data_IF_456461809763
#
_entry.id   IF_456461809763
#
_cell.length_a   1.000
_cell.length_b   1.000
_cell.length_c   1.000
_cell.angle_alpha   90.00
_cell.angle_beta   90.00
_cell.angle_gamma   90.00
#
_symmetry.space_group_name_H-M   'P 1'
#
loop_
_entity.id
_entity.type
_entity.pdbx_description
1 polymer ?
#
# COMPACT_ATOMS: atom_id res chain seq x y z
N UNK A 1 -19.85 100.10 23.78
CA UNK A 1 -19.70 101.14 22.30
C UNK A 1 -18.01 100.50 22.45
N UNK A 2 -17.62 100.02 21.36
CA UNK A 2 -16.06 99.75 20.58
C UNK A 2 -15.33 99.45 21.26
N UNK A 3 -14.25 98.66 21.50
CA UNK A 3 -12.92 98.98 20.63
C UNK A 3 -12.09 97.39 20.97
N UNK A 4 -11.90 96.73 19.92
CA UNK A 4 -10.28 96.22 19.51
C UNK A 4 -8.64 96.35 20.21
N UNK A 5 -8.61 95.37 19.75
CA UNK A 5 -7.05 95.14 19.51
C UNK A 5 -6.43 94.78 20.97
N UNK A 6 -5.44 93.35 21.79
CA UNK A 6 -4.45 92.70 20.74
C UNK A 6 -3.96 91.90 21.76
N UNK A 7 -3.13 90.59 20.81
CA UNK A 7 -2.38 89.65 21.16
C UNK A 7 -2.14 88.48 22.13
N UNK A 8 -1.76 87.39 22.32
CA UNK A 8 -0.98 86.70 22.70
C UNK A 8 -1.32 85.54 22.43
N UNK A 9 -0.61 84.21 21.52
CA UNK A 9 0.49 83.34 21.07
C UNK A 9 0.98 83.25 22.26
N UNK A 10 0.95 81.63 21.99
CA UNK A 10 1.71 80.55 22.44
C UNK A 10 0.75 79.05 22.32
N UNK A 11 1.35 78.35 21.11
CA UNK A 11 2.58 77.11 21.01
C UNK A 11 2.71 77.31 19.46
N UNK A 12 4.24 77.70 19.31
CA UNK A 12 4.51 77.24 18.15
C UNK A 12 5.98 76.86 18.27
N UNK A 13 6.27 76.54 19.71
CA UNK A 13 7.93 75.96 19.54
C UNK A 13 7.38 74.31 19.70
N UNK A 14 6.25 73.76 20.14
CA UNK A 14 6.39 72.52 20.15
C UNK A 14 6.19 71.40 18.54
N UNK A 15 5.49 72.42 17.70
CA UNK A 15 5.55 71.90 15.74
C UNK A 15 6.84 71.68 15.50
N UNK A 16 7.72 72.93 15.81
CA UNK A 16 9.14 72.99 15.30
C UNK A 16 10.15 72.06 15.61
N UNK A 17 10.32 72.00 16.89
CA UNK A 17 10.75 70.55 17.88
C UNK A 17 9.94 69.38 17.20
N UNK A 18 8.90 68.90 17.47
CA UNK A 18 8.27 67.80 16.19
C UNK A 18 8.92 67.85 14.97
N UNK A 19 9.10 68.76 13.99
CA UNK A 19 9.48 68.45 12.82
C UNK A 19 10.66 68.15 12.80
N UNK A 20 12.00 68.98 13.53
CA UNK A 20 13.27 68.56 13.52
C UNK A 20 13.21 67.23 13.93
N UNK A 21 12.54 66.70 14.73
CA UNK A 21 12.89 65.16 15.25
C UNK A 21 12.17 64.39 13.78
N UNK A 22 11.37 65.03 13.02
CA UNK A 22 11.16 63.98 12.61
C UNK A 22 12.13 64.08 10.82
N UNK A 23 13.10 64.98 10.74
CA UNK A 23 13.78 65.46 9.98
C UNK A 23 14.94 64.67 10.52
N UNK A 24 15.10 64.53 11.17
CA UNK A 24 16.49 63.52 12.35
C UNK A 24 16.44 62.69 11.82
N UNK A 25 14.99 61.25 12.03
CA UNK A 25 14.51 60.08 12.04
C UNK A 25 14.57 59.93 10.30
N UNK A 26 14.15 61.09 9.82
CA UNK A 26 14.32 60.56 8.08
C UNK A 26 15.74 60.80 7.54
N UNK A 27 16.63 61.53 7.89
CA UNK A 27 18.13 61.25 7.73
C UNK A 27 18.83 60.22 8.28
N UNK A 28 18.56 59.52 9.45
CA UNK A 28 19.17 58.66 10.35
C UNK A 28 18.74 57.34 9.02
N UNK A 29 17.16 57.13 8.91
CA UNK A 29 17.00 56.35 7.77
C UNK A 29 17.15 56.48 6.62
N UNK A 30 17.79 57.11 5.91
CA UNK A 30 17.99 57.31 4.54
C UNK A 30 19.93 57.01 5.15
N UNK A 31 20.42 57.36 5.72
CA UNK A 31 21.77 57.00 6.38
C UNK A 31 21.95 55.66 6.52
N UNK A 32 20.90 54.66 7.21
CA UNK A 32 20.71 53.08 7.43
C UNK A 32 20.51 52.82 5.97
N UNK A 33 19.71 52.82 5.19
CA UNK A 33 19.37 52.37 3.76
C UNK A 33 20.81 52.62 2.75
N UNK A 34 21.44 53.24 3.14
CA UNK A 34 22.49 53.55 2.55
C UNK A 34 23.85 52.68 2.89
N UNK A 35 23.74 52.42 4.31
CA UNK A 35 24.80 51.83 4.67
C UNK A 35 24.20 50.00 4.30
N UNK A 36 23.23 49.54 4.77
CA UNK A 36 22.44 48.18 3.95
C UNK A 36 23.10 48.05 2.40
N UNK A 37 22.77 49.06 1.56
CA UNK A 37 23.01 48.82 0.16
C UNK A 37 24.64 48.68 -0.38
N UNK A 38 25.67 49.80 0.77
CA UNK A 38 27.19 49.13 0.50
C UNK A 38 27.36 48.14 1.13
N UNK A 39 27.13 47.53 2.71
CA UNK A 39 26.76 46.04 2.90
C UNK A 39 26.44 44.81 2.02
N UNK A 40 25.56 45.34 1.49
CA UNK A 40 24.78 44.44 -0.05
C UNK A 40 26.07 44.10 -1.11
N UNK A 41 26.52 45.24 -1.33
CA UNK A 41 27.30 45.34 -2.48
C UNK A 41 28.53 45.04 -1.89
N UNK A 42 29.35 45.44 -0.74
CA UNK A 42 30.52 44.15 -0.08
C UNK A 42 30.29 42.62 -0.10
N UNK A 43 28.90 42.40 0.36
CA UNK A 43 28.43 40.92 0.19
C UNK A 43 28.55 40.14 -0.97
N UNK A 44 28.08 41.14 -1.66
CA UNK A 44 27.70 40.53 -3.18
C UNK A 44 29.22 40.70 -3.65
N UNK A 45 30.48 41.58 -3.19
CA UNK A 45 31.82 40.92 -4.33
C UNK A 45 32.16 40.31 -3.43
N UNK A 46 32.41 40.08 -2.19
CA UNK A 46 32.57 39.07 -1.16
C UNK A 46 32.06 37.46 -1.79
N UNK A 47 30.94 37.54 -2.40
CA UNK A 47 30.04 36.18 -2.90
C UNK A 47 31.21 36.06 -4.19
N UNK A 48 31.54 37.22 -5.04
CA UNK A 48 31.99 37.26 -6.52
C UNK A 48 33.27 36.64 -6.30
N UNK A 49 33.86 37.44 -5.10
CA UNK A 49 35.50 36.65 -4.72
C UNK A 49 35.42 35.54 -4.97
N UNK A 50 34.83 35.04 -4.05
CA UNK A 50 34.65 33.09 -3.41
C UNK A 50 33.98 32.72 -4.33
N UNK A 51 33.21 32.72 -4.87
CA UNK A 51 32.75 32.07 -6.30
C UNK A 51 34.19 31.93 -7.56
N UNK A 52 34.73 33.75 -7.64
CA UNK A 52 35.93 33.29 -8.51
C UNK A 52 37.25 32.79 -7.71
N UNK A 53 37.46 32.55 -6.56
CA UNK A 53 38.37 32.06 -5.87
C UNK A 53 38.42 30.36 -5.73
N UNK A 54 37.02 30.00 -5.67
CA UNK A 54 36.59 28.85 -5.91
C UNK A 54 37.19 27.67 -7.11
N UNK A 55 36.75 28.92 -8.25
CA UNK A 55 37.16 28.53 -9.68
C UNK A 55 38.64 28.71 -10.49
N UNK A 56 39.47 28.58 -9.14
CA UNK A 56 40.97 28.39 -9.38
C UNK A 56 41.26 26.95 -8.79
N UNK A 57 40.81 26.02 -8.63
CA UNK A 57 41.16 24.77 -8.22
C UNK A 57 41.42 24.30 -9.68
N UNK A 58 43.02 24.09 -9.79
CA UNK A 58 43.27 23.75 -10.77
C UNK A 58 42.61 22.09 -11.36
N UNK A 59 42.54 22.21 -12.93
CA UNK A 59 41.42 21.25 -13.50
C UNK A 59 42.18 19.84 -12.72
N UNK A 60 43.31 19.84 -12.94
CA UNK A 60 43.83 18.63 -12.26
C UNK A 60 43.49 17.94 -11.06
N UNK A 61 43.30 18.76 -10.00
CA UNK A 61 43.34 18.62 -8.85
C UNK A 61 42.04 18.31 -8.85
N UNK A 62 40.74 19.16 -9.57
CA UNK A 62 39.62 18.59 -9.28
C UNK A 62 39.22 17.07 -10.09
N UNK A 63 39.58 16.59 -10.99
CA UNK A 63 40.12 15.14 -11.82
C UNK A 63 40.58 14.47 -10.82
N UNK A 64 41.64 14.47 -10.01
CA UNK A 64 42.42 13.61 -9.47
C UNK A 64 40.94 13.37 -7.84
N UNK A 65 40.52 14.43 -7.88
CA UNK A 65 39.37 13.94 -6.52
C UNK A 65 38.22 13.28 -7.16
N UNK A 66 38.06 13.75 -8.12
CA UNK A 66 36.95 13.00 -8.61
C UNK A 66 37.48 11.18 -9.20
N UNK A 67 38.83 11.29 -9.90
CA UNK A 67 39.42 9.75 -9.98
C UNK A 67 39.40 8.96 -9.13
N UNK A 68 39.95 9.92 -7.41
CA UNK A 68 39.56 9.06 -6.02
C UNK A 68 37.92 8.71 -5.67
N UNK A 69 37.44 9.54 -6.47
CA UNK A 69 35.77 9.38 -5.75
C UNK A 69 35.32 8.51 -7.32
N UNK A 70 35.44 8.28 -8.04
CA UNK A 70 35.40 7.10 -9.17
C UNK A 70 35.42 5.54 -8.14
N UNK A 71 34.79 4.87 -8.34
CA UNK A 71 35.10 3.41 -7.57
C UNK A 71 35.88 2.82 -8.68
N UNK A 72 37.04 2.22 -8.52
CA UNK A 72 37.68 1.63 -9.41
C UNK A 72 36.94 0.80 -10.62
N UNK A 73 37.25 1.49 -11.49
CA UNK A 73 36.12 0.75 -13.05
C UNK A 73 36.51 -0.37 -12.58
N UNK A 74 37.48 -1.39 -12.20
CA UNK A 74 37.69 -2.83 -12.58
C UNK A 74 36.73 -3.13 -11.23
N UNK A 75 36.41 -2.33 -10.22
CA UNK A 75 35.84 -2.98 -8.72
C UNK A 75 34.16 -3.01 -9.17
N UNK A 76 33.65 -2.09 -10.23
CA UNK A 76 32.37 -1.58 -10.58
C UNK A 76 32.30 -3.07 -11.97
N UNK A 77 33.31 -2.99 -12.70
CA UNK A 77 32.85 -4.12 -14.03
C UNK A 77 32.86 -5.57 -13.21
N UNK A 78 33.82 -5.66 -11.57
CA UNK A 78 33.45 -6.97 -11.19
C UNK A 78 32.41 -6.90 -10.14
N UNK A 79 32.36 -6.24 -10.14
CA UNK A 79 30.36 -6.32 -8.87
C UNK A 79 29.43 -6.32 -9.63
N UNK A 80 29.27 -6.18 -11.17
CA UNK A 80 28.79 -6.09 -11.90
C UNK A 80 28.47 -7.38 -12.48
N UNK A 81 29.72 -7.92 -12.77
CA UNK A 81 30.00 -9.32 -13.04
C UNK A 81 29.32 -10.23 -11.94
N UNK A 82 30.01 -10.55 -10.90
CA UNK A 82 29.02 -11.19 -9.30
C UNK A 82 27.76 -11.23 -9.19
N UNK A 83 26.90 -9.98 -9.19
CA UNK A 83 25.72 -9.52 -9.66
C UNK A 83 24.77 -10.60 -10.10
N UNK A 84 25.64 -10.12 -11.79
CA UNK A 84 25.03 -10.97 -12.70
C UNK A 84 25.25 -12.07 -12.75
N UNK A 85 26.42 -13.06 -12.15
CA UNK A 85 26.22 -14.26 -11.56
C UNK A 85 25.28 -15.19 -11.00
N UNK A 86 25.02 -14.13 -9.83
CA UNK A 86 24.09 -14.27 -9.15
C UNK A 86 22.68 -14.80 -9.49
N UNK A 87 22.30 -13.60 -10.55
CA UNK A 87 21.05 -13.78 -11.36
C UNK A 87 20.75 -14.53 -11.83
N UNK A 88 22.03 -15.43 -12.91
CA UNK A 88 22.05 -16.04 -14.20
C UNK A 88 22.03 -17.78 -13.58
N UNK A 89 22.46 -17.79 -12.60
CA UNK A 89 22.37 -19.03 -11.66
C UNK A 89 21.00 -18.81 -11.13
N UNK A 90 19.99 -17.85 -10.84
CA UNK A 90 18.77 -17.88 -10.62
C UNK A 90 17.90 -18.25 -11.55
N UNK A 91 18.35 -17.51 -12.75
CA UNK A 91 17.71 -17.40 -14.02
C UNK A 91 17.68 -18.70 -14.94
N UNK A 92 19.27 -19.42 -14.64
CA UNK A 92 19.09 -20.98 -15.21
C UNK A 92 18.17 -22.11 -13.91
N UNK A 93 17.57 -21.55 -12.84
CA UNK A 93 17.24 -22.46 -12.30
C UNK A 93 18.22 -23.05 -11.32
N UNK A 94 19.29 -23.38 -11.57
CA UNK A 94 20.66 -24.05 -10.73
C UNK A 94 21.14 -23.54 -9.32
N UNK A 95 20.38 -24.12 -8.43
CA UNK A 95 20.28 -24.19 -6.96
C UNK A 95 21.58 -24.63 -6.54
N UNK A 96 22.32 -25.51 -7.22
CA UNK A 96 23.80 -26.23 -6.71
C UNK A 96 24.83 -24.76 -6.89
N UNK A 97 25.20 -24.59 -8.42
CA UNK A 97 25.75 -23.17 -8.11
C UNK A 97 25.85 -21.79 -7.81
N UNK A 98 23.88 -21.71 -7.58
CA UNK A 98 23.69 -20.34 -6.89
C UNK A 98 24.06 -20.78 -4.80
N UNK A 99 24.48 -22.14 -4.65
CA UNK A 99 24.39 -22.47 -3.11
C UNK A 99 26.70 -22.07 -2.92
N UNK A 100 26.45 -22.71 -4.00
CA UNK A 100 28.48 -22.69 -4.12
C UNK A 100 29.07 -21.03 -4.15
N UNK A 101 27.89 -20.33 -4.82
CA UNK A 101 28.15 -19.16 -5.16
C UNK A 101 28.09 -18.24 -3.73
N UNK A 102 26.85 -18.30 -2.97
CA UNK A 102 27.10 -17.55 -1.55
C UNK A 102 27.52 -18.44 -0.87
N UNK A 103 28.39 -19.33 -0.83
CA UNK A 103 28.85 -19.95 0.10
C UNK A 103 30.21 -18.56 0.28
N UNK A 104 30.52 -17.98 -0.82
CA UNK A 104 32.16 -17.16 -0.74
C UNK A 104 31.28 -15.68 -0.21
N UNK A 105 31.83 -15.38 0.57
CA UNK A 105 31.84 -13.75 1.11
C UNK A 105 31.65 -12.50 -0.12
N UNK A 106 32.31 -13.10 -1.24
CA UNK A 106 32.14 -11.75 -2.13
C UNK A 106 31.09 -11.54 -3.19
N UNK A 107 30.23 -12.91 -3.11
CA UNK A 107 29.13 -12.73 -3.62
C UNK A 107 28.27 -12.41 -2.90
N UNK A 108 28.00 -13.14 -1.52
CA UNK A 108 26.73 -13.08 -0.25
C UNK A 108 26.58 -11.85 -0.42
N UNK A 109 27.69 -10.52 -0.33
CA UNK A 109 27.31 -8.86 -0.27
C UNK A 109 26.56 -8.68 -1.31
N UNK A 110 26.31 -9.21 -2.41
CA UNK A 110 25.46 -8.97 -3.14
C UNK A 110 24.10 -9.78 -3.69
N UNK A 111 23.31 -10.79 -2.43
CA UNK A 111 22.68 -11.53 -2.09
C UNK A 111 21.18 -10.40 -2.21
N UNK A 112 21.24 -9.25 -1.36
CA UNK A 112 20.24 -8.05 -1.62
C UNK A 112 20.32 -6.84 -2.84
N UNK A 113 21.34 -7.58 -3.67
CA UNK A 113 22.06 -6.16 -4.73
C UNK A 113 20.79 -6.47 -5.58
N UNK A 114 20.25 -5.26 -5.73
CA UNK A 114 19.24 -4.94 -7.27
C UNK A 114 20.02 -4.75 -8.20
N UNK A 115 19.29 -5.84 -9.29
CA UNK A 115 20.45 -5.91 -10.58
C UNK A 115 19.53 -6.18 -12.12
N UNK A 116 19.73 -6.21 -13.34
CA UNK A 116 19.23 -6.62 -14.68
C UNK A 116 18.68 -5.14 -15.57
N UNK A 117 18.90 -5.07 -16.33
CA UNK A 117 18.21 -4.45 -16.97
C UNK A 117 16.77 -4.46 -17.17
N UNK A 118 16.27 -3.52 -16.92
CA UNK A 118 14.44 -3.64 -16.70
C UNK A 118 14.46 -2.62 -15.23
N UNK A 119 13.13 -3.45 -14.54
CA UNK A 119 12.87 -3.10 -13.41
C UNK A 119 14.17 -3.81 -12.49
N UNK A 120 14.71 -3.05 -11.75
CA UNK A 120 15.82 -3.48 -11.00
C UNK A 120 15.22 -4.63 -9.77
N UNK A 121 15.57 -5.65 -9.46
CA UNK A 121 14.48 -6.91 -8.64
C UNK A 121 16.12 -7.61 -8.16
N UNK A 122 15.67 -8.00 -6.68
CA UNK A 122 16.73 -8.66 -5.91
C UNK A 122 17.03 -10.09 -6.61
N UNK A 123 18.06 -10.86 -6.14
CA UNK A 123 18.18 -12.42 -6.82
C UNK A 123 16.94 -13.29 -6.16
N UNK A 124 16.55 -12.64 -5.00
CA UNK A 124 15.17 -13.28 -4.29
C UNK A 124 13.67 -13.19 -5.03
N UNK A 125 13.41 -12.09 -5.70
CA UNK A 125 12.33 -11.66 -6.38
C UNK A 125 12.83 -12.05 -8.07
N UNK A 126 13.68 -12.55 -8.34
CA UNK A 126 14.04 -13.27 -9.82
C UNK A 126 12.92 -15.03 -9.40
N UNK A 127 13.96 -15.12 -8.20
CA UNK A 127 13.49 -16.54 -7.83
C UNK A 127 12.36 -16.90 -7.91
N UNK A 128 11.20 -15.94 -6.92
CA UNK A 128 9.85 -15.66 -7.05
C UNK A 128 9.11 -16.06 -7.86
N UNK A 129 9.88 -14.91 -9.11
CA UNK A 129 8.83 -14.39 -10.66
C UNK A 129 8.58 -15.79 -11.50
N UNK A 130 10.43 -16.45 -11.33
CA UNK A 130 10.03 -17.85 -12.39
C UNK A 130 9.37 -18.94 -11.59
N UNK A 131 9.60 -18.84 -9.69
CA UNK A 131 9.07 -20.13 -9.35
C UNK A 131 9.73 -21.36 -8.71
N UNK A 132 10.71 -20.49 -8.89
CA UNK A 132 12.69 -21.36 -8.50
C UNK A 132 12.45 -21.75 -7.20
N UNK A 133 11.47 -22.80 -6.80
CA UNK A 133 11.31 -22.96 -5.24
C UNK A 133 13.00 -23.55 -4.76
N UNK A 134 13.59 -24.26 -5.57
CA UNK A 134 15.14 -24.38 -4.65
C UNK A 134 15.86 -23.26 -4.82
N UNK A 135 15.90 -22.44 -5.68
CA UNK A 135 16.67 -21.13 -5.53
C UNK A 135 16.00 -20.03 -4.65
N UNK A 136 15.17 -19.87 -4.83
CA UNK A 136 14.29 -19.14 -3.50
C UNK A 136 14.56 -20.13 -1.92
N UNK A 137 14.80 -21.21 -1.42
CA UNK A 137 15.49 -21.59 -0.73
C UNK A 137 16.76 -21.45 -0.50
N UNK A 138 17.46 -21.51 -0.98
CA UNK A 138 18.93 -21.48 -0.92
C UNK A 138 19.15 -19.93 -0.46
N UNK A 139 18.59 -18.54 -1.59
CA UNK A 139 18.91 -17.30 -1.23
C UNK A 139 18.25 -17.16 0.54
N UNK A 140 16.85 -17.60 1.18
CA UNK A 140 16.75 -17.67 2.17
C UNK A 140 17.27 -18.19 3.64
N UNK A 141 17.90 -19.43 2.89
CA UNK A 141 19.14 -19.93 3.89
C UNK A 141 20.34 -18.85 4.05
N UNK A 142 20.92 -18.68 2.67
CA UNK A 142 21.94 -17.62 3.25
C UNK A 142 21.37 -16.14 3.44
N UNK A 143 20.19 -15.93 3.97
CA UNK A 143 19.95 -14.61 4.66
C UNK A 143 19.53 -13.50 3.48
N UNK A 144 19.04 -13.90 2.13
CA UNK A 144 18.01 -13.15 1.42
C UNK A 144 17.10 -12.40 2.26
N UNK A 145 16.95 -11.19 1.94
CA UNK A 145 15.75 -9.99 2.66
C UNK A 145 14.56 -10.38 1.80
N UNK A 146 13.53 -11.47 3.05
CA UNK A 146 11.92 -11.65 2.20
C UNK A 146 11.52 -10.63 1.80
N UNK A 147 11.43 -9.54 2.52
CA UNK A 147 10.38 -8.67 1.83
C UNK A 147 11.02 -6.90 1.47
N UNK A 148 12.22 -7.80 0.68
CA UNK A 148 12.71 -6.59 -0.09
C UNK A 148 11.88 -6.33 -1.18
N UNK A 149 11.85 -4.95 -1.29
CA UNK A 149 10.95 -4.01 -2.18
C UNK A 149 11.52 -3.73 -3.42
N UNK A 150 10.49 -4.45 -4.59
CA UNK A 150 11.11 -3.70 -5.75
C UNK A 150 10.74 -1.96 -6.14
N UNK A 151 11.21 -1.46 -7.49
CA UNK A 151 10.87 0.09 -7.53
C UNK A 151 9.31 0.51 -7.40
N UNK A 152 8.09 -0.52 -7.41
CA UNK A 152 7.07 -0.43 -7.34
C UNK A 152 6.51 -0.74 -5.74
N UNK A 153 7.48 -0.79 -5.10
CA UNK A 153 7.18 -1.72 -3.79
C UNK A 153 6.85 -2.99 -3.94
N UNK A 154 7.05 -3.51 -4.83
CA UNK A 154 6.13 -5.05 -4.53
C UNK A 154 7.60 -6.06 -3.68
N UNK A 155 6.93 -7.03 -3.07
CA UNK A 155 7.73 -7.84 -2.71
C UNK A 155 7.99 -8.83 -3.05
N UNK A 156 8.82 -9.91 -3.05
CA UNK A 156 9.12 -11.31 -3.60
C UNK A 156 7.83 -12.12 -3.47
N UNK A 157 7.64 -11.97 -2.38
CA UNK A 157 5.61 -12.64 -1.98
C UNK A 157 4.72 -12.12 -2.97
N UNK A 158 5.04 -10.69 -3.07
CA UNK A 158 3.70 -10.49 -4.31
C UNK A 158 3.97 -10.83 -5.50
N UNK A 159 4.88 -10.86 -5.85
CA UNK A 159 5.61 -11.57 -7.16
C UNK A 159 5.53 -12.75 -7.51
N UNK A 160 6.02 -13.88 -6.29
CA UNK A 160 5.55 -15.18 -6.34
C UNK A 160 3.73 -15.37 -6.67
N UNK A 161 2.88 -14.44 -5.70
CA UNK A 161 1.41 -14.68 -5.66
C UNK A 161 1.23 -14.10 -7.21
N UNK A 162 1.49 -12.85 -7.87
CA UNK A 162 1.15 -12.17 -9.26
C UNK A 162 1.18 -13.43 -10.30
N UNK A 163 2.42 -14.27 -10.21
CA UNK A 163 2.55 -15.26 -11.16
C UNK A 163 1.97 -16.83 -10.53
N UNK A 164 1.42 -16.99 -9.80
CA UNK A 164 0.76 -18.46 -9.30
C UNK A 164 1.55 -19.09 -8.81
N UNK A 165 2.59 -19.26 -7.71
CA UNK A 165 3.77 -19.67 -7.73
C UNK A 165 3.55 -20.13 -6.09
N UNK A 166 2.13 -21.17 -6.18
CA UNK A 166 2.22 -21.65 -4.50
C UNK A 166 3.61 -21.82 -3.61
N UNK A 167 3.65 -22.84 -4.04
CA UNK A 167 5.38 -23.58 -3.54
C UNK A 167 5.96 -22.33 -3.06
N UNK A 168 6.50 -21.25 -3.74
CA UNK A 168 6.81 -19.94 -3.34
C UNK A 168 6.43 -19.23 -2.45
N UNK A 169 5.18 -19.24 -2.58
CA UNK A 169 4.42 -18.32 -1.56
C UNK A 169 4.44 -18.93 -0.81
N UNK A 170 4.45 -20.55 0.14
CA UNK A 170 4.18 -21.60 1.21
C UNK A 170 5.84 -20.96 1.76
N UNK A 171 6.78 -20.88 0.90
CA UNK A 171 8.28 -20.60 1.65
C UNK A 171 8.03 -19.16 2.17
N UNK A 172 7.74 -18.42 1.47
CA UNK A 172 8.17 -17.06 1.61
C UNK A 172 7.47 -16.69 2.97
N UNK A 173 6.19 -17.41 3.52
CA UNK A 173 5.61 -16.74 4.34
C UNK A 173 5.91 -17.68 5.50
N UNK A 174 6.52 -18.82 5.09
CA UNK A 174 7.16 -19.49 6.36
C UNK A 174 8.34 -18.78 7.27
N UNK A 175 9.14 -18.50 6.00
CA UNK A 175 10.07 -17.41 6.12
C UNK A 175 10.13 -16.26 6.66
N UNK A 176 8.67 -15.87 7.18
CA UNK A 176 8.35 -14.43 7.80
C UNK A 176 8.33 -13.46 6.52
N UNK A 177 7.73 -13.70 5.57
CA UNK A 177 7.18 -12.53 4.46
C UNK A 177 5.87 -12.32 5.24
N UNK A 178 5.58 -10.50 5.04
CA UNK A 178 4.35 -10.22 5.15
C UNK A 178 3.34 -10.36 4.56
N UNK A 179 2.45 -10.69 5.32
CA UNK A 179 1.21 -11.35 4.30
C UNK A 179 0.56 -10.77 3.68
N UNK A 180 0.07 -9.58 4.15
CA UNK A 180 -0.25 -8.16 3.72
C UNK A 180 0.45 -7.58 2.37
N UNK A 181 1.80 -7.93 2.12
CA UNK A 181 2.59 -7.36 1.34
C UNK A 181 2.75 -5.85 1.80
N UNK A 182 3.50 -5.08 1.05
CA UNK A 182 4.48 -4.04 0.78
C UNK A 182 3.04 -3.13 1.23
N UNK A 183 3.37 -1.92 2.51
CA UNK A 183 2.08 -0.86 2.44
C UNK A 183 2.51 -0.19 1.74
N UNK A 184 3.23 0.03 1.43
CA UNK A 184 3.94 1.21 -0.12
C UNK A 184 3.23 0.65 -1.24
N UNK A 185 3.03 -0.64 -1.61
CA UNK A 185 2.51 -1.11 -2.88
C UNK A 185 1.31 -0.93 -2.74
N UNK A 186 0.48 -0.07 -4.59
CA UNK A 186 -0.92 -0.22 -4.76
C UNK A 186 -1.79 -0.84 -4.59
N UNK A 187 -1.32 -2.07 -4.78
CA UNK A 187 -2.23 -3.53 -4.81
C UNK A 187 -1.94 -4.29 -3.35
N UNK A 188 -2.68 -5.83 -3.03
CA UNK A 188 -1.79 -6.16 -1.87
C UNK A 188 -1.77 -7.83 -2.81
N UNK A 189 -1.36 -8.57 -2.27
CA UNK A 189 -1.04 -9.93 -2.41
C UNK A 189 -2.53 -10.74 -2.36
N UNK A 190 -3.52 -10.24 -1.04
CA UNK A 190 -4.98 -11.32 -1.18
C UNK A 190 -5.74 -10.41 -2.78
N UNK A 191 -5.79 -9.24 -3.22
CA UNK A 191 -6.24 -8.59 -3.96
C UNK A 191 -6.42 -9.27 -5.33
N UNK A 192 -4.69 -9.50 -5.27
CA UNK A 192 -4.35 -10.32 -6.81
C UNK A 192 -4.62 -11.44 -7.04
N UNK A 193 -4.56 -12.65 -5.28
CA UNK A 193 -5.26 -14.04 -5.42
C UNK A 193 -6.60 -13.90 -5.83
N UNK A 194 -7.17 -12.76 -5.14
CA UNK A 194 -9.05 -13.07 -5.11
C UNK A 194 -9.44 -12.51 -6.86
N UNK A 195 -8.39 -11.65 -7.45
CA UNK A 195 -8.65 -11.39 -8.90
C UNK A 195 -8.73 -12.51 -9.99
N UNK A 196 -7.04 -13.13 -9.66
CA UNK A 196 -6.53 -14.55 -10.29
C UNK A 196 -7.17 -15.75 -10.09
N UNK A 197 -8.22 -15.71 -9.37
CA UNK A 197 -9.35 -16.93 -8.77
C UNK A 197 -7.72 -17.99 -8.10
N UNK A 198 -6.86 -17.34 -7.57
CA UNK A 198 -5.78 -18.65 -6.56
C UNK A 198 -6.40 -18.60 -5.58
N UNK A 199 -7.52 -19.87 -5.26
CA UNK A 199 -8.02 -20.15 -4.11
C UNK A 199 -6.82 -20.70 -3.04
N UNK A 200 -5.90 -21.60 -3.96
CA UNK A 200 -5.00 -22.29 -2.70
C UNK A 200 -3.94 -21.15 -2.36
N UNK A 201 -3.05 -20.06 -3.12
CA UNK A 201 -2.61 -19.41 -2.56
C UNK A 201 -3.22 -18.19 -1.75
N UNK A 202 -4.81 -18.04 -2.01
CA UNK A 202 -5.81 -16.85 -1.06
C UNK A 202 -5.55 -17.90 0.12
N UNK A 203 -5.61 -18.95 0.32
CA UNK A 203 -6.08 -19.76 1.43
C UNK A 203 -4.27 -19.72 2.55
N UNK A 204 -3.47 -20.05 1.66
CA UNK A 204 -1.48 -19.44 2.44
C UNK A 204 -2.06 -18.33 2.79
N UNK A 205 -2.35 -17.48 2.58
CA UNK A 205 -1.91 -16.14 3.02
C UNK A 205 -3.03 -15.50 3.94
N UNK A 206 -4.26 -15.94 3.67
CA UNK A 206 -5.23 -15.95 4.64
C UNK A 206 -4.70 -16.83 5.96
N UNK A 207 -4.17 -17.79 6.16
CA UNK A 207 -4.20 -18.83 6.87
C UNK A 207 -2.62 -18.04 7.38
N UNK A 208 -2.14 -17.36 7.30
CA UNK A 208 -0.75 -16.77 7.55
C UNK A 208 -1.22 -15.20 8.15
N UNK A 209 -2.65 -15.00 8.57
CA UNK A 209 -2.96 -14.23 9.16
C UNK A 209 -3.06 -12.56 8.13
N UNK A 210 -3.20 -12.74 6.70
CA UNK A 210 -3.64 -11.63 5.98
C UNK A 210 -5.10 -11.37 6.23
N UNK A 211 -5.09 -9.73 6.14
CA UNK A 211 -6.65 -9.16 6.39
C UNK A 211 -7.42 -9.61 5.06
N UNK A 212 -8.63 -10.22 5.01
CA UNK A 212 -9.76 -10.02 4.39
C UNK A 212 -10.48 -9.29 3.60
N UNK A 213 -10.18 -7.90 4.10
CA UNK A 213 -11.03 -6.71 4.21
C UNK A 213 -9.76 -6.12 3.30
N UNK A 214 -9.03 -5.91 2.93
CA UNK A 214 -8.44 -5.08 2.39
C UNK A 214 -8.50 -4.00 1.39
N UNK A 215 -8.38 -2.91 1.04
CA UNK A 215 -8.46 -1.76 0.27
C UNK A 215 -7.70 -2.23 -1.03
N UNK A 216 -8.08 -1.74 -1.94
CA UNK A 216 -7.36 -1.50 -3.54
C UNK A 216 -7.15 -0.16 -3.33
N UNK A 217 -5.84 0.15 -3.33
CA UNK A 217 -5.43 1.90 -3.29
C UNK A 217 -5.27 2.27 -4.79
N UNK A 218 -6.48 1.91 -5.37
CA UNK A 218 -7.13 2.62 -7.15
C UNK A 218 -7.08 4.12 -6.29
N UNK A 219 -6.35 4.53 -7.91
CA UNK A 219 -6.80 6.08 -8.13
C UNK A 219 -8.12 6.29 -8.26
N UNK A 220 -8.86 7.46 -7.61
CA UNK A 220 -10.12 7.56 -7.39
C UNK A 220 -10.66 8.03 -8.87
N UNK A 221 -9.36 8.33 -9.80
CA UNK A 221 -10.57 8.23 -11.56
C UNK A 221 -10.48 6.79 -11.94
N UNK A 222 -9.66 6.31 -11.51
CA UNK A 222 -9.85 4.18 -12.19
C UNK A 222 -10.92 3.90 -11.38
N UNK A 223 -11.22 4.08 -9.97
CA UNK A 223 -12.49 3.17 -9.54
C UNK A 223 -13.63 4.43 -10.16
N UNK A 224 -14.35 3.66 -10.79
CA UNK A 224 -15.79 4.41 -10.45
C UNK A 224 -15.97 4.51 -9.16
N UNK A 225 -16.54 5.83 -8.68
CA UNK A 225 -16.31 6.44 -7.14
C UNK A 225 -17.41 5.70 -6.27
N UNK A 226 -18.10 4.45 -6.84
CA UNK A 226 -19.26 3.72 -6.01
C UNK A 226 -18.69 2.12 -5.89
N UNK A 227 -17.96 1.94 -6.13
CA UNK A 227 -17.47 0.28 -6.47
C UNK A 227 -16.54 0.34 -4.90
N UNK A 228 -17.13 -0.78 -3.88
CA UNK A 228 -15.96 -1.01 -3.42
C UNK A 228 -15.22 -2.31 -3.54
N UNK A 229 -13.76 -1.79 -3.95
CA UNK A 229 -12.91 -2.56 -4.56
C UNK A 229 -12.20 -3.69 -3.89
N UNK A 230 -12.43 -4.35 -3.20
CA UNK A 230 -11.69 -5.45 -1.75
C UNK A 230 -11.93 -6.54 -2.42
N UNK A 231 -11.23 -7.73 -2.01
CA UNK A 231 -11.43 -9.01 -2.62
C UNK A 231 -12.34 -9.65 -2.90
N UNK A 232 -13.50 -9.79 -1.71
CA UNK A 232 -14.63 -10.48 -2.08
C UNK A 232 -15.21 -9.69 -2.96
N UNK A 233 -14.98 -8.55 -3.19
CA UNK A 233 -15.90 -8.38 -4.98
C UNK A 233 -15.22 -8.35 -5.87
N UNK A 234 -13.73 -8.82 -5.87
CA UNK A 234 -12.91 -9.23 -7.02
C UNK A 234 -13.77 -10.30 -7.58
N UNK A 235 -13.48 -10.97 -6.38
CA UNK A 235 -13.48 -12.30 -5.93
C UNK A 235 -15.24 -12.82 -7.08
N UNK A 236 -16.14 -11.89 -6.53
CA UNK A 236 -17.56 -11.66 -7.11
C UNK A 236 -17.38 -11.44 -8.84
N UNK A 237 -16.74 -10.51 -9.28
CA UNK A 237 -17.07 -10.09 -10.40
C UNK A 237 -16.27 -11.08 -11.53
N UNK A 238 -15.37 -11.54 -10.81
CA UNK A 238 -14.41 -12.00 -11.33
C UNK A 238 -15.05 -13.83 -11.73
N UNK A 239 -16.33 -14.47 -10.93
CA UNK A 239 -16.50 -15.21 -11.20
C UNK A 239 -15.81 -16.22 -10.37
N UNK A 240 -15.14 -16.21 -9.17
CA UNK A 240 -14.60 -17.08 -8.39
C UNK A 240 -14.98 -17.22 -6.81
N UNK A 241 -16.08 -18.53 -7.30
CA UNK A 241 -16.93 -18.53 -5.80
C UNK A 241 -16.04 -19.56 -4.82
N UNK A 242 -14.74 -20.18 -4.90
CA UNK A 242 -13.84 -20.82 -3.82
C UNK A 242 -13.40 -19.35 -3.11
N UNK A 243 -12.47 -18.59 -3.93
CA UNK A 243 -11.71 -17.50 -3.17
C UNK A 243 -13.43 -16.51 -2.44
N UNK A 244 -14.74 -16.58 -3.12
CA UNK A 244 -15.33 -15.65 -2.48
C UNK A 244 -16.05 -16.31 -1.01
N UNK A 245 -15.89 -17.58 -0.92
CA UNK A 245 -16.13 -18.48 0.19
C UNK A 245 -15.10 -18.50 0.95
N UNK A 246 -13.63 -18.60 0.80
CA UNK A 246 -12.92 -18.37 1.52
C UNK A 246 -12.45 -16.87 2.28
N UNK A 247 -12.36 -15.89 1.42
CA UNK A 247 -12.48 -14.53 2.25
C UNK A 247 -13.74 -14.64 3.27
N UNK A 248 -15.17 -15.05 2.86
CA UNK A 248 -15.88 -14.75 4.09
C UNK A 248 -15.79 -15.97 5.65
N UNK A 249 -15.35 -16.74 4.50
CA UNK A 249 -14.55 -17.86 5.97
C UNK A 249 -13.37 -17.22 6.82
N UNK A 250 -13.18 -16.54 6.45
CA UNK A 250 -11.69 -15.57 6.83
C UNK A 250 -12.16 -14.28 7.41
N UNK A 251 -13.17 -13.88 7.70
CA UNK A 251 -14.30 -12.89 8.36
C UNK A 251 -14.25 -11.49 6.93
N UNK A 252 -14.18 -11.69 5.90
CA UNK A 252 -14.62 -10.84 4.73
C UNK A 252 -16.17 -10.17 4.75
N UNK A 253 -16.13 -9.03 5.28
CA UNK A 253 -17.27 -8.36 5.33
C UNK A 253 -18.50 -8.07 3.92
N UNK A 254 -19.82 -9.12 4.61
CA UNK A 254 -20.75 -9.73 3.24
C UNK A 254 -21.29 -8.28 2.82
N UNK A 255 -21.86 -7.41 3.59
CA UNK A 255 -22.48 -6.18 2.96
C UNK A 255 -21.38 -5.55 1.89
N UNK A 256 -19.66 -4.72 2.61
CA UNK A 256 -19.45 -3.86 1.63
C UNK A 256 -18.13 -4.33 1.29
N UNK A 257 -17.66 -5.47 2.01
CA UNK A 257 -16.56 -5.76 1.81
C UNK A 257 -15.49 -4.69 2.59
N UNK A 258 -15.24 -3.53 3.62
CA UNK A 258 -15.06 -2.69 3.87
C UNK A 258 -16.01 -2.34 5.51
N UNK A 259 -14.65 -2.54 6.41
CA UNK A 259 -15.05 -2.25 7.88
C UNK A 259 -15.02 -0.74 7.87
N UNK A 260 -14.41 0.03 6.75
CA UNK A 260 -14.34 1.86 7.11
C UNK A 260 -15.54 2.50 7.36
N UNK A 261 -16.31 2.84 8.28
CA UNK A 261 -17.17 3.39 8.25
C UNK A 261 -17.59 5.17 7.74
N UNK A 262 -15.84 5.63 7.71
CA UNK A 262 -15.53 6.97 7.15
C UNK A 262 -15.40 6.74 5.35
N UNK A 263 -15.37 5.88 5.02
CA UNK A 263 -15.06 5.80 3.61
C UNK A 263 -16.29 5.60 3.38
N UNK A 264 -17.19 4.56 3.86
CA UNK A 264 -18.76 4.49 3.38
C UNK A 264 -19.55 5.78 3.38
N UNK A 265 -19.89 6.36 4.61
CA UNK A 265 -19.60 7.46 4.29
C UNK A 265 -19.84 8.94 3.68
N UNK A 266 -18.54 8.48 2.86
CA UNK A 266 -18.02 9.44 1.84
C UNK A 266 -18.67 8.98 0.45
N UNK A 267 -19.12 7.85 0.55
CA UNK A 267 -19.72 7.55 -1.12
C UNK A 267 -20.83 7.83 -0.74
N UNK A 268 -21.35 8.27 -1.90
CA UNK A 268 -23.07 9.10 -1.86
C UNK A 268 -23.73 8.21 -2.37
N UNK A 269 -23.39 6.57 -2.10
CA UNK A 269 -24.42 5.69 -2.51
C UNK A 269 -23.10 4.31 -2.23
N UNK A 270 -23.13 3.89 -1.70
CA UNK A 270 -22.22 2.64 -1.66
C UNK A 270 -23.17 1.27 -2.15
N UNK A 271 -22.46 0.63 -3.33
CA UNK A 271 -22.94 -0.68 -3.32
C UNK A 271 -22.73 -1.89 -2.83
N UNK A 272 -23.89 -2.62 -2.23
CA UNK A 272 -23.49 -3.48 -1.51
C UNK A 272 -23.05 -4.76 -2.35
N UNK A 273 -22.47 -5.54 -1.79
CA UNK A 273 -22.18 -6.93 -2.45
C UNK A 273 -23.12 -8.00 -2.87
N UNK A 274 -24.55 -7.58 -2.63
CA UNK A 274 -25.25 -8.05 -3.05
C UNK A 274 -25.69 -7.51 -3.89
N UNK A 275 -26.36 -6.58 -4.24
CA UNK A 275 -26.54 -5.31 -5.15
C UNK A 275 -25.09 -6.17 -6.58
N UNK A 276 -24.10 -5.79 -6.01
CA UNK A 276 -23.50 -6.26 -7.22
C UNK A 276 -23.43 -7.97 -7.57
N UNK A 277 -23.87 -8.60 -7.11
CA UNK A 277 -23.90 -9.98 -7.16
C UNK A 277 -25.42 -10.57 -8.34
N UNK A 278 -26.09 -9.70 -7.98
CA UNK A 278 -27.54 -9.42 -8.99
C UNK A 278 -27.03 -8.35 -10.19
N UNK A 279 -26.43 -7.83 -9.96
CA UNK A 279 -25.94 -6.68 -11.19
C UNK A 279 -25.13 -7.60 -12.52
N UNK A 280 -24.55 -8.18 -11.73
CA UNK A 280 -23.41 -9.10 -12.66
C UNK A 280 -23.82 -10.26 -12.62
N UNK A 281 -25.08 -10.66 -12.64
CA UNK A 281 -25.50 -12.00 -13.04
C UNK A 281 -24.73 -13.38 -12.05
N UNK A 282 -24.35 -12.96 -11.07
CA UNK A 282 -23.44 -13.60 -10.65
C UNK A 282 -24.52 -15.48 -9.98
N UNK A 283 -24.09 -16.32 -9.95
CA UNK A 283 -24.72 -17.87 -9.52
C UNK A 283 -24.94 -17.64 -8.38
N UNK A 284 -26.72 -18.14 -8.10
CA UNK A 284 -27.42 -18.31 -6.95
C UNK A 284 -26.72 -18.44 -5.33
N UNK A 285 -25.39 -19.35 -5.89
CA UNK A 285 -24.59 -19.58 -4.62
C UNK A 285 -24.07 -17.99 -4.18
N UNK A 286 -23.55 -17.40 -4.20
CA UNK A 286 -22.52 -16.00 -4.29
C UNK A 286 -23.67 -15.36 -3.09
N UNK A 287 -25.65 -15.54 -3.53
CA UNK A 287 -25.86 -15.14 -2.79
C UNK A 287 -26.25 -15.68 -1.49
N UNK A 288 -26.51 -16.94 -1.60
CA UNK A 288 -26.53 -17.49 -0.30
C UNK A 288 -25.68 -17.52 0.31
N UNK A 289 -24.29 -17.57 0.03
CA UNK A 289 -22.82 -17.24 0.60
C UNK A 289 -23.31 -16.08 1.51
N UNK A 290 -23.56 -14.97 0.70
CA UNK A 290 -23.87 -13.75 1.63
C UNK A 290 -24.87 -13.78 2.73
N UNK A 291 -26.01 -14.38 2.12
CA UNK A 291 -26.60 -14.57 3.07
C UNK A 291 -26.38 -15.42 4.62
N UNK A 292 -25.71 -16.67 4.24
CA UNK A 292 -25.21 -17.53 5.19
C UNK A 292 -24.48 -16.67 6.38
N UNK A 293 -23.62 -15.88 5.48
CA UNK A 293 -22.48 -15.15 6.38
C UNK A 293 -22.90 -13.93 7.34
N UNK A 294 -23.84 -13.42 6.80
CA UNK A 294 -24.57 -12.74 7.89
C UNK A 294 -24.81 -11.22 6.86
N UNK A 295 -25.25 -11.34 5.34
CA UNK A 295 -25.48 -10.04 4.69
C UNK A 295 -26.24 -9.48 5.06
N UNK A 296 -26.78 -8.46 5.14
CA UNK A 296 -27.88 -7.57 5.52
C UNK A 296 -28.92 -7.55 4.05
N UNK A 297 -30.07 -8.61 4.27
CA UNK A 297 -30.66 -8.52 3.51
C UNK A 297 -31.97 -7.28 3.22
N UNK A 298 -31.59 -6.17 3.36
CA UNK A 298 -32.15 -5.26 3.28
C UNK A 298 -31.43 -3.91 3.26
N UNK A 299 -30.52 -3.77 2.84
CA UNK A 299 -29.68 -3.14 2.16
C UNK A 299 -30.16 -2.64 0.31
N UNK A 300 -30.19 -3.78 -0.32
CA UNK A 300 -30.21 -3.69 -1.54
C UNK A 300 -31.15 -2.93 -2.03
N UNK A 301 -31.61 -1.54 -2.28
CA UNK A 301 -32.20 -1.14 -2.93
C UNK A 301 -32.88 -1.96 -4.36
N UNK A 302 -34.27 -3.26 -3.92
CA UNK A 302 -34.14 -4.01 -4.99
C UNK A 302 -35.40 -2.53 -6.20
N UNK A 303 -34.78 -1.96 -7.37
CA UNK A 303 -35.70 -1.69 -7.92
C UNK A 303 -36.82 -2.40 -8.63
N UNK A 304 -37.65 -2.51 -8.80
CA UNK A 304 -38.80 -3.07 -9.41
C UNK A 304 -38.54 -3.37 -11.46
N UNK A 305 -37.91 -2.26 -11.64
CA UNK A 305 -37.71 -1.88 -13.05
C UNK A 305 -36.63 -2.77 -13.48
N UNK A 306 -35.54 -3.97 -12.90
CA UNK A 306 -35.40 -4.95 -13.82
C UNK A 306 -35.91 -5.76 -14.21
N UNK A 307 -36.25 -6.49 -15.48
CA UNK A 307 -36.74 -7.70 -15.88
C UNK A 307 -36.22 -8.86 -15.50
N UNK A 308 -37.23 -8.98 -14.15
CA UNK A 308 -36.53 -10.42 -12.79
C UNK A 308 -37.57 -10.89 -12.79
N UNK A 309 -38.14 -11.98 -14.30
CA UNK A 309 -38.79 -12.60 -13.96
C UNK A 309 -38.22 -13.61 -13.97
N UNK A 310 -37.03 -14.21 -13.93
CA UNK A 310 -36.37 -15.71 -14.37
C UNK A 310 -34.97 -15.64 -13.38
N UNK A 311 -35.01 -14.39 -13.07
CA UNK A 311 -33.26 -14.01 -12.13
C UNK A 311 -33.38 -15.43 -10.69
N UNK A 312 -33.09 -16.52 -10.39
CA UNK A 312 -32.90 -17.18 -9.13
C UNK A 312 -32.35 -16.50 -8.11
N UNK A 313 -31.46 -15.62 -8.18
CA UNK A 313 -30.69 -14.65 -7.06
C UNK A 313 -31.76 -13.90 -6.21
N UNK A 314 -32.49 -13.19 -7.08
CA UNK A 314 -33.48 -12.52 -6.38
C UNK A 314 -34.83 -12.98 -5.94
N UNK A 315 -35.10 -14.44 -6.31
CA UNK A 315 -36.58 -15.69 -5.73
C UNK A 315 -35.74 -15.81 -4.50
N UNK A 316 -33.98 -15.94 -4.35
CA UNK A 316 -33.61 -16.65 -3.07
C UNK A 316 -33.81 -15.47 -1.68
N UNK A 317 -33.00 -14.13 -2.27
CA UNK A 317 -33.39 -13.04 -1.61
C UNK A 317 -34.74 -12.03 -1.02
N UNK A 318 -35.47 -12.58 -2.60
CA UNK A 318 -37.12 -12.56 -1.55
C UNK A 318 -37.14 -13.64 -0.35
N UNK A 319 -36.95 -15.11 -0.87
CA UNK A 319 -37.12 -15.69 0.30
C UNK A 319 -37.10 -15.38 1.52
N UNK A 320 -35.71 -15.39 1.96
CA UNK A 320 -35.01 -14.82 2.73
C UNK A 320 -35.33 -13.55 3.66
N UNK A 321 -35.82 -12.84 2.49
CA UNK A 321 -36.80 -11.38 3.57
C UNK A 321 -38.03 -11.75 4.15
N UNK A 322 -38.45 -12.79 3.74
CA UNK A 322 -39.77 -13.54 3.98
C UNK A 322 -39.81 -14.60 5.31
N UNK A 323 -38.69 -14.91 5.47
CA UNK A 323 -38.30 -16.06 6.22
C UNK A 323 -36.91 -15.65 7.47
N UNK A 324 -37.97 -15.57 8.73
CA UNK A 324 -36.63 -15.06 9.54
C UNK A 324 -35.33 -16.60 9.78
N UNK A 325 -34.26 -15.95 9.96
CA UNK A 325 -33.11 -16.84 10.17
C UNK A 325 -33.25 -17.88 11.61
N UNK A 326 -32.88 -18.82 11.31
CA UNK A 326 -33.07 -19.82 12.37
C UNK A 326 -32.11 -19.74 13.21
N UNK A 327 -32.75 -20.29 14.68
CA UNK A 327 -31.56 -20.09 15.58
C UNK A 327 -30.31 -20.61 15.64
N UNK A 328 -30.17 -21.65 14.81
CA UNK A 328 -29.24 -22.42 14.52
C UNK A 328 -28.30 -21.50 13.76
N UNK A 329 -28.40 -20.71 12.71
CA UNK A 329 -28.06 -19.79 11.55
C UNK A 329 -27.20 -18.41 12.44
N UNK A 330 -28.12 -17.84 13.46
CA UNK A 330 -28.02 -16.86 13.75
C UNK A 330 -26.85 -17.30 15.32
N UNK A 331 -27.17 -18.62 15.69
CA UNK A 331 -25.83 -18.88 16.59
C UNK A 331 -24.35 -19.10 16.00
N UNK A 332 -24.03 -19.34 14.51
CA UNK A 332 -23.65 -19.48 13.73
C UNK A 332 -22.71 -18.07 13.61
N UNK A 333 -23.16 -17.02 13.29
CA UNK A 333 -23.13 -16.12 13.03
C UNK A 333 -22.19 -15.03 14.25
N UNK A 334 -23.09 -15.26 15.59
CA UNK A 334 -23.19 -14.96 16.61
C UNK A 334 -21.25 -15.47 17.21
N UNK A 335 -21.36 -17.07 17.32
CA UNK A 335 -20.34 -17.46 17.65
C UNK A 335 -18.84 -17.43 16.68
N UNK A 336 -19.11 -17.09 15.15
CA UNK A 336 -17.97 -16.66 14.40
C UNK A 336 -17.61 -15.20 14.86
N UNK A 337 -18.61 -14.52 15.16
CA UNK A 337 -18.05 -12.98 15.13
C UNK A 337 -17.48 -12.96 16.23
N UNK A 338 -17.86 -13.70 17.76
CA UNK A 338 -17.15 -13.61 18.93
C UNK A 338 -15.70 -14.53 18.57
N UNK A 339 -15.34 -15.16 17.65
CA UNK A 339 -13.93 -15.78 17.32
C UNK A 339 -13.05 -14.98 16.75
N UNK A 340 -13.84 -13.96 15.81
CA UNK A 340 -13.05 -13.39 15.35
C UNK A 340 -12.78 -11.79 15.77
N UNK A 341 -13.62 -11.08 17.00
CA UNK A 341 -13.22 -10.50 18.03
C UNK A 341 -12.20 -10.99 18.68
N UNK A 342 -12.05 -12.19 19.14
CA UNK A 342 -10.88 -12.44 19.88
C UNK A 342 -9.21 -12.84 19.21
N UNK A 343 -9.82 -12.44 17.43
CA UNK A 343 -8.48 -12.67 16.72
C UNK A 343 -7.85 -14.19 16.65
N UNK A 344 -8.63 -15.40 17.04
CA UNK A 344 -9.09 -16.97 17.16
C UNK A 344 -9.64 -17.32 15.66
N UNK A 345 -9.74 -17.11 14.97
CA UNK A 345 -10.27 -17.06 13.72
C UNK A 345 -10.85 -19.08 14.08
N UNK A 346 -9.13 -19.54 13.92
CA UNK A 346 -8.74 -21.23 13.25
C UNK A 346 -9.11 -21.78 15.33
N UNK A 347 -9.60 -20.92 16.21
CA UNK A 347 -9.77 -21.90 17.64
C UNK A 347 -11.33 -22.49 17.66
N UNK A 348 -11.82 -22.59 16.01
CA UNK A 348 -12.75 -23.14 15.89
C UNK A 348 -13.12 -24.64 16.22
N UNK A 349 -11.57 -25.41 15.88
CA UNK A 349 -11.51 -26.58 15.69
C UNK A 349 -11.10 -26.93 17.51
N UNK A 350 -10.75 -26.22 18.43
CA UNK A 350 -10.65 -26.64 19.94
C UNK A 350 -12.10 -26.30 20.78
N UNK A 351 -13.32 -26.17 20.11
CA UNK A 351 -14.52 -25.91 20.83
C UNK A 351 -15.09 -27.38 21.48
N UNK A 352 -15.55 -27.51 22.56
CA UNK A 352 -15.89 -28.78 22.96
C UNK A 352 -17.37 -28.93 22.37
N UNK A 353 -17.38 -28.88 21.57
CA UNK A 353 -18.67 -29.28 20.74
C UNK A 353 -18.83 -30.45 19.43
N UNK A 354 -19.81 -31.36 19.31
CA UNK A 354 -20.16 -32.19 18.36
C UNK A 354 -18.88 -31.87 16.97
N UNK A 355 -18.90 -32.77 16.43
CA UNK A 355 -18.32 -32.53 15.05
C UNK A 355 -18.78 -32.18 13.68
N UNK A 356 -20.33 -32.38 14.22
CA UNK A 356 -21.44 -32.04 12.77
C UNK A 356 -21.15 -30.37 12.93
N UNK A 357 -21.25 -29.79 14.27
CA UNK A 357 -21.59 -28.11 14.46
C UNK A 357 -20.76 -27.79 14.26
N UNK A 358 -19.01 -28.41 14.39
CA UNK A 358 -17.73 -27.29 14.10
C UNK A 358 -17.89 -27.55 12.19
N UNK A 359 -18.19 -28.62 11.61
CA UNK A 359 -18.10 -28.62 10.00
C UNK A 359 -19.15 -27.54 9.58
N UNK A 360 -20.33 -27.25 10.37
CA UNK A 360 -21.23 -26.54 10.23
C UNK A 360 -20.41 -25.06 10.12
N UNK A 361 -20.19 -24.73 11.39
CA UNK A 361 -19.39 -23.70 11.79
C UNK A 361 -18.25 -23.23 10.86
N UNK A 362 -17.64 -24.39 10.54
CA UNK A 362 -16.65 -23.61 8.97
C UNK A 362 -17.37 -23.74 7.52
N UNK A 363 -18.70 -24.25 7.73
CA UNK A 363 -19.36 -24.17 6.01
C UNK A 363 -19.17 -25.18 5.27
N UNK A 364 -18.80 -26.14 5.75
CA UNK A 364 -18.23 -27.70 5.26
C UNK A 364 -20.21 -28.18 5.77
N UNK A 365 -20.84 -28.68 4.44
CA UNK A 365 -21.79 -29.77 4.93
C UNK A 365 -21.54 -31.08 4.49
#
# INVERSE_FOLDING_TARGET
MYNRFDKGLQPKKSMLDSLLEIKKQRAMLEADVHKLEKTWHILLLIIRIVLLQSIKMNLMDITKIFSLLQPDKEEEDTDMGEKQALNQAVYDNDSYTLDQLLCQERYKRFINSRSGWGVPGTPLRLAASYGHLRCLQVLLAHGADVDSLDVKAQTPLFTAVSHGHLDCVRVLLEAGACPGGSIYNNCSPVLTAARDGAAAILQELLGHGAEANVKAKLPVWASNIASCSGPLYLAAVYGHLDCFRLLLLHGADPNYNCTDQRLLARVPRPRTLLEICLHHNCEPEYIQLLIDFGANIYLPSLSLDLNLQDDKGTALLLQARATPRSLLSQARLVIRRALRQASQPQAIDQLDIPPVLISYLKHQL
#
